data_IF_061364640798
#
_entry.id   IF_061364640798
#
_cell.length_a   1.000
_cell.length_b   1.000
_cell.length_c   1.000
_cell.angle_alpha   90.00
_cell.angle_beta   90.00
_cell.angle_gamma   90.00
#
_symmetry.space_group_name_H-M   'P 1'
#
loop_
_entity.id
_entity.type
_entity.pdbx_description
1 polymer ?
#
# COMPACT_ATOMS: atom_id res chain seq x y z
N UNK A 1 -19.34 -0.64 0.35
CA UNK A 1 -18.40 -0.95 1.53
C UNK A 1 -17.25 -1.31 0.11
N UNK A 2 -15.89 -1.15 -0.19
CA UNK A 2 -15.17 -1.40 -1.24
C UNK A 2 -14.85 -2.86 -1.05
N UNK A 3 -15.06 -4.00 -1.28
CA UNK A 3 -15.09 -5.17 -1.23
C UNK A 3 -13.49 -5.61 -1.32
N UNK A 4 -12.91 -4.91 -2.10
CA UNK A 4 -11.01 -5.27 -2.80
C UNK A 4 -10.29 -4.23 -2.51
N UNK A 5 -10.79 -3.93 -0.85
CA UNK A 5 -10.02 -2.97 -0.34
C UNK A 5 -9.55 -4.01 1.18
N UNK A 6 -8.42 -4.32 1.55
CA UNK A 6 -8.02 -5.12 2.58
C UNK A 6 -7.55 -4.02 3.82
N UNK A 7 -7.79 -4.36 4.96
CA UNK A 7 -7.63 -3.80 6.30
C UNK A 7 -6.67 -4.60 6.91
N UNK A 8 -6.24 -4.40 8.07
CA UNK A 8 -5.43 -5.04 8.86
C UNK A 8 -5.31 -3.93 10.43
N UNK A 9 -5.37 -4.35 11.33
CA UNK A 9 -4.93 -3.25 12.44
C UNK A 9 -4.29 -4.04 13.25
N UNK A 10 -2.81 -4.08 13.74
CA UNK A 10 -1.95 -4.23 14.65
C UNK A 10 -1.58 -3.37 15.91
N UNK A 11 -2.09 -4.41 16.79
CA UNK A 11 -2.07 -3.90 18.67
C UNK A 11 -0.66 -3.35 18.66
N UNK A 12 -0.15 -2.69 18.11
CA UNK A 12 1.43 -1.85 18.68
C UNK A 12 1.97 -0.76 17.70
N UNK A 13 2.35 -0.27 18.40
CA UNK A 13 3.12 1.11 17.92
C UNK A 13 4.42 0.95 17.11
N UNK A 14 4.38 1.52 16.07
CA UNK A 14 5.47 1.49 15.05
C UNK A 14 6.39 2.82 14.45
N UNK A 15 7.70 2.41 14.56
CA UNK A 15 7.81 3.58 13.82
C UNK A 15 8.08 3.53 12.57
N UNK A 16 7.18 4.41 12.20
CA UNK A 16 6.24 4.63 10.59
C UNK A 16 7.37 4.66 8.92
N UNK A 17 8.62 5.53 9.80
CA UNK A 17 10.11 5.53 8.93
C UNK A 17 10.64 4.07 8.94
N UNK A 18 10.99 3.15 9.57
CA UNK A 18 11.48 2.40 9.55
C UNK A 18 10.27 0.94 8.91
N UNK A 19 9.40 1.00 9.23
CA UNK A 19 8.56 -0.20 8.27
C UNK A 19 8.23 0.29 7.48
N UNK A 20 8.33 1.50 6.80
CA UNK A 20 7.66 1.60 5.25
C UNK A 20 9.30 1.93 4.39
N UNK A 21 10.18 2.51 5.23
CA UNK A 21 11.45 1.44 4.52
C UNK A 21 11.92 0.44 3.96
N UNK A 22 11.56 -0.62 5.12
CA UNK A 22 11.90 -2.09 5.08
C UNK A 22 11.02 -2.24 4.29
N UNK A 23 9.75 -2.10 3.76
CA UNK A 23 8.59 -2.77 2.92
C UNK A 23 9.10 -2.03 1.64
N UNK A 24 9.58 -0.71 1.20
CA UNK A 24 9.88 -0.61 0.20
C UNK A 24 11.54 -0.93 -0.22
N UNK A 25 12.52 -1.22 0.50
CA UNK A 25 13.76 -2.23 0.32
C UNK A 25 13.21 -3.92 -0.33
N UNK A 26 11.97 -3.85 0.35
CA UNK A 26 11.71 -5.52 -0.28
C UNK A 26 10.98 -5.32 -1.18
N UNK A 27 10.28 -4.26 -1.24
CA UNK A 27 9.52 -3.95 -3.41
C UNK A 27 10.22 -3.59 -4.19
N UNK A 28 11.33 -2.79 -3.76
CA UNK A 28 12.75 -2.68 -4.72
C UNK A 28 13.52 -3.71 -4.90
N UNK A 29 13.59 -4.20 -4.04
CA UNK A 29 14.60 -6.01 -4.35
C UNK A 29 13.57 -7.13 -5.60
N UNK A 30 12.77 -6.76 -5.48
CA UNK A 30 11.83 -7.74 -5.90
C UNK A 30 11.28 -6.94 -7.27
N UNK A 31 11.98 -5.90 -7.66
CA UNK A 31 12.12 -5.08 -8.84
C UNK A 31 10.37 -4.10 -9.09
N UNK A 32 9.75 -3.86 -8.11
CA UNK A 32 8.54 -2.55 -8.03
C UNK A 32 9.38 -1.39 -8.31
N UNK A 33 8.22 -1.11 -9.18
CA UNK A 33 8.62 0.90 -9.16
C UNK A 33 7.89 0.95 -8.00
N UNK A 34 8.23 1.94 -7.18
CA UNK A 34 7.38 2.81 -5.90
C UNK A 34 7.84 3.96 -5.23
N UNK A 35 7.04 4.80 -5.23
CA UNK A 35 7.20 5.67 -4.17
C UNK A 35 6.36 5.76 -2.91
N UNK A 36 6.86 6.32 -2.23
CA UNK A 36 6.63 6.43 -0.90
C UNK A 36 6.14 7.87 -0.26
N UNK A 37 5.65 8.26 0.74
CA UNK A 37 5.79 9.07 1.82
C UNK A 37 5.21 9.11 3.27
N UNK A 38 5.85 9.87 3.79
CA UNK A 38 5.85 9.45 5.30
C UNK A 38 5.55 10.92 6.26
N UNK A 39 4.21 10.95 6.53
CA UNK A 39 4.07 12.80 7.80
C UNK A 39 3.18 12.51 8.56
N UNK A 40 4.04 12.97 9.59
CA UNK A 40 4.08 12.42 10.82
C UNK A 40 3.68 11.10 11.23
N UNK A 41 2.14 10.62 11.51
CA UNK A 41 1.23 9.38 11.81
C UNK A 41 1.39 8.90 10.90
N UNK A 42 1.15 9.16 9.51
CA UNK A 42 0.71 8.68 8.50
C UNK A 42 1.88 8.48 7.34
N UNK A 43 1.27 7.35 6.43
CA UNK A 43 2.34 7.09 5.44
C UNK A 43 1.55 6.24 4.18
N UNK A 44 1.66 7.00 3.04
CA UNK A 44 1.46 5.97 1.58
C UNK A 44 2.48 5.01 1.14
N UNK A 45 2.54 3.77 0.13
CA UNK A 45 3.47 3.49 -0.53
C UNK A 45 2.39 2.95 -1.67
N UNK A 46 3.03 3.73 -2.93
CA UNK A 46 2.25 2.94 -4.23
C UNK A 46 3.44 2.08 -5.09
N UNK A 47 3.04 0.74 -5.72
CA UNK A 47 4.08 -0.17 -5.96
C UNK A 47 3.37 -0.40 -7.75
N UNK A 48 3.95 -0.45 -8.54
CA UNK A 48 3.77 -0.83 -9.74
C UNK A 48 4.65 -2.05 -10.23
N UNK A 49 4.26 -2.86 -10.42
CA UNK A 49 5.26 -3.84 -11.03
C UNK A 49 5.02 -4.61 -12.55
N UNK A 50 6.43 -4.52 -13.56
CA UNK A 50 6.10 -4.29 -14.74
C UNK A 50 5.72 -6.14 -15.35
N UNK A 51 5.09 -5.96 -16.53
CA UNK A 51 4.62 -7.61 -17.24
C UNK A 51 3.05 -7.92 -16.53
N UNK A 52 2.68 -8.71 -15.63
CA UNK A 52 1.39 -9.00 -15.60
C UNK A 52 0.38 -7.62 -14.94
N UNK A 53 1.26 -6.93 -14.23
CA UNK A 53 0.55 -6.09 -13.33
C UNK A 53 0.36 -5.08 -14.21
N UNK A 54 0.87 -4.48 -15.46
CA UNK A 54 0.26 -4.00 -16.67
C UNK A 54 -0.17 -4.59 -17.27
N UNK A 55 -0.39 -5.59 -17.76
CA UNK A 55 -1.17 -6.35 -18.46
C UNK A 55 -2.37 -6.69 -17.96
N UNK A 56 -2.68 -7.07 -16.95
CA UNK A 56 -3.86 -7.21 -16.37
C UNK A 56 -4.42 -5.91 -16.13
N UNK A 57 -3.71 -4.87 -15.63
CA UNK A 57 -4.02 -3.52 -14.82
C UNK A 57 -3.55 -2.22 -15.64
N UNK A 58 -4.98 -1.14 -15.76
CA UNK A 58 -4.75 -0.68 -16.75
C UNK A 58 -3.55 0.14 -16.02
N UNK A 59 -2.58 0.89 -16.81
CA UNK A 59 -1.30 1.41 -16.52
C UNK A 59 -1.06 2.45 -15.85
N UNK A 60 -2.12 2.81 -15.34
CA UNK A 60 -2.00 4.41 -14.42
C UNK A 60 -2.72 3.99 -12.98
N UNK A 61 -2.51 2.76 -13.15
CA UNK A 61 -3.38 2.27 -11.40
C UNK A 61 -1.47 1.29 -10.85
N UNK A 62 -1.94 1.41 -10.03
CA UNK A 62 -0.71 0.84 -8.84
C UNK A 62 -1.58 0.50 -7.37
N UNK A 63 -1.14 -0.50 -6.73
CA UNK A 63 -1.26 -1.55 -5.61
C UNK A 63 -0.81 -0.01 -4.64
N UNK A 64 -2.03 0.62 -4.10
CA UNK A 64 -1.43 1.25 -2.85
C UNK A 64 -2.08 0.90 -1.71
N UNK A 65 -1.00 1.39 -0.63
CA UNK A 65 -0.52 0.82 0.95
C UNK A 65 -1.16 2.12 1.95
N UNK A 66 -1.97 1.62 2.50
CA UNK A 66 -1.66 3.12 3.34
C UNK A 66 -1.62 2.66 5.59
N UNK A 67 -0.34 3.39 5.90
CA UNK A 67 -0.53 3.08 6.91
C UNK A 67 -0.52 4.40 7.76
N UNK A 68 -1.47 4.12 9.07
CA UNK A 68 -1.85 5.00 10.27
C UNK A 68 -1.24 4.63 11.51
N UNK A 69 -0.65 5.11 12.38
CA UNK A 69 -0.62 4.71 13.57
C UNK A 69 -1.42 5.85 14.47
N UNK A 70 -2.38 4.44 15.03
CA UNK A 70 -4.11 5.35 15.40
C UNK A 70 -3.75 4.68 17.57
N UNK A 71 -4.76 5.19 17.88
CA UNK A 71 -4.48 5.10 19.25
C UNK A 71 -4.15 3.14 19.75
N UNK A 72 -5.17 2.84 18.71
CA UNK A 72 -5.23 1.40 18.87
C UNK A 72 -3.97 0.40 18.06
N UNK A 73 -2.87 1.29 17.50
CA UNK A 73 -1.69 0.39 17.00
C UNK A 73 -1.46 1.07 15.60
N UNK A 74 -0.48 0.55 14.94
CA UNK A 74 -0.79 0.75 13.54
C UNK A 74 -2.16 0.08 12.62
N UNK A 75 -2.53 0.71 11.60
CA UNK A 75 -3.54 0.27 10.54
C UNK A 75 -3.00 0.36 9.61
N UNK A 76 -2.96 -0.72 8.76
CA UNK A 76 -3.13 -0.25 7.28
C UNK A 76 -3.71 -1.03 6.49
N UNK A 77 -4.13 -0.39 5.20
CA UNK A 77 -4.55 -0.66 4.48
C UNK A 77 -4.11 -1.14 2.99
N UNK A 78 -4.70 -1.66 2.65
CA UNK A 78 -4.10 -2.48 1.10
C UNK A 78 -5.04 -2.32 -0.24
N UNK A 79 -4.64 -1.95 -1.12
CA UNK A 79 -5.71 -2.46 -2.51
C UNK A 79 -5.33 -1.68 -3.95
N UNK A 80 -6.16 -1.58 -5.04
CA UNK A 80 -5.68 -0.74 -6.27
C UNK A 80 -6.40 0.36 -6.65
N UNK A 81 -5.08 1.35 -6.60
CA UNK A 81 -5.90 2.83 -6.59
C UNK A 81 -5.02 3.23 -8.22
N UNK A 82 -5.51 4.57 -8.68
CA UNK A 82 -4.75 4.87 -9.30
C UNK A 82 -3.28 5.63 -8.89
N UNK A 83 -2.13 5.58 -9.68
CA UNK A 83 -0.95 6.80 -8.97
C UNK A 83 -0.91 7.48 -9.22
N UNK A 84 -0.70 8.11 -8.43
CA UNK A 84 -0.40 9.42 -8.03
C UNK A 84 1.00 10.25 -8.24
N UNK A 85 0.78 10.78 -9.58
CA UNK A 85 1.86 11.82 -10.23
C UNK A 85 2.85 12.54 -8.97
N UNK A 86 2.06 12.95 -8.70
CA UNK A 86 2.83 14.84 -7.68
C UNK A 86 2.37 13.72 -5.90
N UNK A 87 2.95 12.51 -6.04
CA UNK A 87 2.91 12.49 -4.62
C UNK A 87 3.63 13.17 -3.30
N UNK A 88 5.04 13.55 -4.00
CA UNK A 88 6.03 14.43 -3.05
C UNK A 88 5.29 15.29 -2.20
N UNK A 89 4.53 16.24 -3.16
CA UNK A 89 3.58 17.60 -3.19
C UNK A 89 2.28 17.38 -2.25
N UNK A 90 1.81 15.61 -2.64
CA UNK A 90 0.32 15.86 -1.90
C UNK A 90 0.73 15.85 -0.29
N UNK A 91 -0.36 16.29 -0.10
CA UNK A 91 -0.55 16.17 1.54
C UNK A 91 -1.02 14.66 1.89
N UNK A 92 -0.36 13.74 2.67
CA UNK A 92 -0.59 12.46 2.79
C UNK A 92 -2.18 12.29 3.96
N UNK A 93 -2.96 13.59 4.84
CA UNK A 93 -3.82 13.68 5.30
C UNK A 93 -5.28 13.67 4.15
N UNK A 94 -4.85 14.70 2.93
CA UNK A 94 -5.97 14.92 1.77
C UNK A 94 -6.28 13.55 1.19
N UNK A 95 -4.75 12.62 1.12
CA UNK A 95 -5.08 11.62 0.12
C UNK A 95 -6.08 10.27 0.98
N UNK A 96 -5.89 10.17 2.33
CA UNK A 96 -6.47 9.00 3.33
C UNK A 96 -8.16 9.69 3.08
N UNK A 97 -8.24 10.65 3.68
CA UNK A 97 -9.71 11.47 3.26
C UNK A 97 -10.43 10.86 1.64
N UNK A 98 -9.45 10.38 1.11
CA UNK A 98 -9.81 10.67 -0.75
C UNK A 98 -10.11 9.27 -0.72
N UNK A 99 -11.37 8.74 -1.55
CA UNK A 99 -11.48 7.37 -2.36
C UNK A 99 -10.36 7.13 -3.38
N UNK A 100 -9.08 6.29 -2.94
CA UNK A 100 -8.05 5.98 -3.31
C UNK A 100 -8.25 4.77 -4.08
N UNK A 101 -9.23 3.92 -3.47
CA UNK A 101 -9.10 1.94 -4.15
C UNK A 101 -10.41 2.48 -5.02
N UNK A 102 -9.69 1.59 -6.37
CA UNK A 102 -10.55 1.42 -7.50
C UNK A 102 -11.63 0.19 -7.58
N UNK A 103 -12.59 0.01 -7.66
CA UNK A 103 -13.42 -0.84 -8.43
C UNK A 103 -12.80 -2.11 -9.41
N UNK A 104 -12.28 -3.40 -9.14
CA UNK A 104 -11.10 -4.04 -10.31
C UNK A 104 -12.22 -5.16 -10.92
N UNK A 105 -11.98 -5.24 -11.85
CA UNK A 105 -12.72 -6.52 -12.93
C UNK A 105 -12.11 -8.10 -12.18
N UNK A 106 -12.76 -8.99 -12.40
CA UNK A 106 -13.01 -10.28 -11.63
C UNK A 106 -11.04 -11.09 -11.67
N UNK A 107 -10.66 -10.76 -13.11
CA UNK A 107 -9.30 -11.31 -13.59
C UNK A 107 -8.54 -10.48 -12.52
N UNK A 108 -8.79 -8.99 -12.90
CA UNK A 108 -7.26 -8.46 -12.48
C UNK A 108 -7.85 -8.42 -10.35
N UNK A 109 -9.03 -9.08 -9.92
CA UNK A 109 -8.97 -9.26 -8.53
C UNK A 109 -9.05 -10.48 -8.33
N UNK A 110 -8.89 -11.51 -8.72
CA UNK A 110 -8.13 -12.68 -8.19
C UNK A 110 -6.28 -12.58 -8.24
N UNK A 111 -5.77 -11.98 -9.41
CA UNK A 111 -4.26 -11.65 -9.15
C UNK A 111 -4.01 -10.67 -8.01
N UNK A 112 -4.88 -9.39 -7.89
CA UNK A 112 -4.53 -8.49 -6.73
C UNK A 112 -4.64 -8.97 -5.38
N UNK A 113 -5.72 -9.82 -5.81
CA UNK A 113 -5.97 -10.62 -3.96
C UNK A 113 -4.67 -11.39 -3.59
N UNK A 114 -4.32 -11.98 -4.38
CA UNK A 114 -3.09 -12.95 -4.11
C UNK A 114 -1.94 -11.85 -4.01
N UNK A 115 -1.49 -10.90 -4.77
CA UNK A 115 -0.35 -10.25 -4.92
C UNK A 115 -0.53 -9.54 -3.60
N UNK A 116 -1.62 -8.71 -3.35
CA UNK A 116 -1.84 -8.02 -2.16
C UNK A 116 -1.55 -8.62 -0.55
N UNK A 117 -2.36 -10.38 -0.95
CA UNK A 117 -1.90 -11.45 0.54
C UNK A 117 -0.45 -11.47 0.74
N UNK A 118 0.37 -11.96 -0.56
CA UNK A 118 2.05 -11.96 -0.12
C UNK A 118 2.40 -10.58 0.36
N UNK A 119 1.90 -9.87 -0.09
CA UNK A 119 2.75 -8.21 0.51
C UNK A 119 2.23 -7.83 1.71
N UNK A 120 0.60 -8.30 2.48
CA UNK A 120 0.35 -8.02 3.92
C UNK A 120 0.88 -9.25 4.73
N UNK A 121 1.47 -10.29 4.31
CA UNK A 121 2.24 -10.95 5.05
C UNK A 121 3.46 -10.58 5.32
N UNK A 122 4.04 -9.89 4.17
CA UNK A 122 5.64 -9.37 4.25
C UNK A 122 5.25 -7.95 5.11
N UNK A 123 4.29 -6.99 5.27
CA UNK A 123 4.28 -6.11 6.56
C UNK A 123 4.19 -6.63 7.64
N UNK A 124 3.27 -7.80 8.21
CA UNK A 124 3.17 -9.01 8.85
C UNK A 124 4.53 -8.85 9.45
N UNK A 125 5.59 -10.09 8.79
CA UNK A 125 6.61 -9.82 9.10
C UNK A 125 7.62 -8.91 9.99
N UNK A 126 7.19 -7.50 8.79
CA UNK A 126 7.96 -6.39 9.13
C UNK A 126 7.56 -5.41 10.12
N UNK A 127 6.58 -5.67 10.74
CA UNK A 127 5.53 -5.07 12.04
C UNK A 127 6.07 -6.22 13.35
N UNK A 128 5.87 -7.42 13.20
CA UNK A 128 6.25 -8.38 14.27
C UNK A 128 7.67 -8.19 14.92
N UNK A 129 8.90 -7.88 14.01
CA UNK A 129 10.35 -7.24 14.20
C UNK A 129 10.56 -6.12 14.56
N UNK A 130 9.61 -5.23 14.21
CA UNK A 130 9.73 -3.84 14.59
C UNK A 130 9.70 -3.64 16.24
#
# INVERSE_FOLDING_TARGET
>A
MNPFKKEKTYPKQVDLNKVVNEFVSYLNSDKWKVQQKVEGNKAIVQAQKGGILRDIIAADRALTFTFENTPQGLKVIAGVGSWIKNLAITAVETLLLSELFLVVDVPEMLWNKHVESQLMKKIDEIVERS
#
